data_IF_626841702638
#
_entry.id   IF_626841702638
#
_cell.length_a   1.000
_cell.length_b   1.000
_cell.length_c   1.000
_cell.angle_alpha   90.00
_cell.angle_beta   90.00
_cell.angle_gamma   90.00
#
_symmetry.space_group_name_H-M   'P 1'
#
loop_
_entity.id
_entity.type
_entity.pdbx_description
1 polymer ?
#
# COMPACT_ATOMS: atom_id res chain seq x y z
N UNK A 1 -2.44 0.93 -11.37
CA UNK A 1 -2.76 1.15 -10.21
C UNK A 1 -3.99 1.72 -9.84
N UNK A 2 -4.43 3.10 -11.08
CA UNK A 2 -5.83 3.69 -10.72
C UNK A 2 -7.11 2.90 -11.12
N UNK A 3 -7.03 2.41 -12.38
CA UNK A 3 -7.78 1.64 -12.52
C UNK A 3 -8.16 0.28 -11.77
N UNK A 4 -7.19 -0.46 -11.13
CA UNK A 4 -7.54 -1.81 -10.40
C UNK A 4 -8.44 -0.95 -9.28
N UNK A 5 -7.22 -0.19 -8.58
CA UNK A 5 -7.99 0.78 -7.42
C UNK A 5 -9.52 0.84 -7.77
N UNK A 6 -9.92 1.34 -8.86
CA UNK A 6 -11.47 1.59 -9.28
C UNK A 6 -12.28 0.63 -9.05
N UNK A 7 -11.52 -0.34 -9.74
CA UNK A 7 -12.35 -1.82 -9.96
C UNK A 7 -12.27 -2.25 -8.45
N UNK A 8 -11.91 -2.40 -7.73
CA UNK A 8 -11.64 -2.74 -6.52
C UNK A 8 -12.34 -2.00 -5.31
N UNK A 9 -12.53 -0.77 -5.75
CA UNK A 9 -13.10 0.39 -5.24
C UNK A 9 -14.90 0.57 -5.06
N UNK A 10 -14.98 0.02 -6.56
CA UNK A 10 -16.52 0.04 -6.96
C UNK A 10 -16.77 1.86 -7.42
N UNK A 11 -15.62 2.58 -8.21
CA UNK A 11 -15.97 3.29 -8.54
C UNK A 11 -15.47 3.99 -9.79
N UNK A 12 -16.31 4.55 -10.53
CA UNK A 12 -16.07 5.36 -11.60
C UNK A 12 -14.76 6.60 -11.54
N UNK A 13 -13.71 6.63 -11.79
CA UNK A 13 -12.46 7.62 -11.90
C UNK A 13 -12.85 8.57 -13.04
N UNK A 14 -13.28 9.31 -13.27
CA UNK A 14 -12.93 10.23 -14.64
C UNK A 14 -11.27 10.30 -14.86
N UNK A 15 -11.08 10.62 -15.89
CA UNK A 15 -9.64 11.37 -16.12
C UNK A 15 -9.16 12.65 -15.89
N UNK A 16 -8.49 12.35 -14.87
CA UNK A 16 -7.31 13.78 -14.11
C UNK A 16 -7.18 14.46 -15.28
N UNK A 17 -6.92 15.92 -15.20
CA UNK A 17 -6.09 17.04 -16.08
C UNK A 17 -5.09 16.63 -16.35
N UNK A 18 -4.59 16.38 -15.46
CA UNK A 18 -2.92 15.61 -15.08
C UNK A 18 -2.51 14.26 -14.71
N UNK A 19 -1.88 13.60 -15.58
CA UNK A 19 -1.68 12.37 -14.58
C UNK A 19 -0.16 12.24 -14.77
N UNK A 20 0.33 11.93 -13.71
CA UNK A 20 1.94 11.51 -13.63
C UNK A 20 2.51 10.01 -13.00
N UNK A 21 3.10 9.26 -14.00
CA UNK A 21 4.11 8.28 -12.99
C UNK A 21 5.00 8.26 -12.97
N UNK A 22 5.44 7.52 -12.07
CA UNK A 22 6.70 7.25 -11.51
C UNK A 22 7.05 6.04 -11.56
N UNK A 23 8.47 5.92 -11.44
CA UNK A 23 8.89 4.01 -11.86
C UNK A 23 8.95 3.54 -10.11
N UNK A 24 9.21 4.42 -9.77
CA UNK A 24 9.12 3.84 -8.37
C UNK A 24 7.95 4.38 -7.05
N UNK A 25 7.66 3.64 -6.46
CA UNK A 25 6.60 3.82 -5.40
C UNK A 25 6.49 5.24 -4.42
N UNK A 26 7.99 5.05 -4.18
CA UNK A 26 8.47 6.52 -3.20
C UNK A 26 8.90 7.72 -3.70
N UNK A 27 9.05 7.28 -5.00
CA UNK A 27 8.77 8.97 -5.95
C UNK A 27 7.38 9.31 -5.95
N UNK A 28 6.38 8.60 -5.91
CA UNK A 28 4.82 9.17 -6.05
C UNK A 28 4.40 9.40 -4.92
N UNK A 29 5.40 8.47 -3.84
CA UNK A 29 4.73 8.94 -1.80
C UNK A 29 5.61 10.51 -1.99
N UNK A 30 7.09 10.80 -2.10
CA UNK A 30 7.46 11.94 -1.73
C UNK A 30 6.93 12.94 -2.83
N UNK A 31 5.97 12.84 -3.90
CA UNK A 31 5.30 14.11 -4.74
C UNK A 31 4.08 14.22 -3.76
N UNK A 32 3.45 13.12 -3.67
CA UNK A 32 2.01 13.42 -2.54
C UNK A 32 2.43 14.37 -1.47
N UNK A 33 3.69 13.63 -0.62
CA UNK A 33 3.91 14.37 0.34
C UNK A 33 4.20 16.16 0.18
N UNK A 34 4.74 16.51 -0.61
CA UNK A 34 5.12 17.38 -1.38
C UNK A 34 3.91 18.51 -1.53
N UNK A 35 2.80 17.68 -1.87
CA UNK A 35 1.53 18.36 -2.15
C UNK A 35 1.18 18.48 -3.57
N UNK A 36 2.04 17.62 -4.37
CA UNK A 36 2.20 17.38 -5.91
C UNK A 36 0.42 16.36 -6.15
N UNK A 37 0.09 16.32 -5.87
CA UNK A 37 -1.59 15.43 -5.76
C UNK A 37 -1.96 14.48 -5.24
N UNK A 38 -2.52 13.23 -5.23
CA UNK A 38 -2.61 12.34 -4.54
C UNK A 38 -2.62 10.85 -5.21
N UNK A 39 -2.18 10.03 -4.58
CA UNK A 39 -1.29 8.43 -5.22
C UNK A 39 -2.23 7.44 -4.86
N UNK A 40 -2.25 6.41 -5.10
CA UNK A 40 -2.30 5.20 -4.91
C UNK A 40 -1.33 4.35 -5.06
N UNK A 41 -1.18 3.83 -3.42
CA UNK A 41 -0.22 2.62 -2.51
C UNK A 41 -0.56 1.50 -2.08
N UNK A 42 -0.31 0.25 -1.75
CA UNK A 42 -0.43 -0.47 -0.69
C UNK A 42 -0.20 0.21 0.20
N UNK A 43 -0.70 -0.14 1.34
CA UNK A 43 -0.65 0.14 2.77
C UNK A 43 0.93 0.18 3.87
N UNK A 44 1.36 -1.12 3.08
CA UNK A 44 2.46 -1.40 4.09
C UNK A 44 3.33 0.00 3.50
N UNK A 45 3.42 0.81 2.63
CA UNK A 45 4.49 1.55 2.32
C UNK A 45 4.09 3.23 2.85
N UNK A 46 3.04 3.44 3.02
CA UNK A 46 1.96 4.48 3.95
C UNK A 46 1.70 4.54 5.33
N UNK A 47 1.94 3.56 5.83
CA UNK A 47 1.28 3.09 7.10
C UNK A 47 1.70 4.52 8.53
N UNK A 48 2.95 3.96 8.27
CA UNK A 48 4.30 5.41 9.28
C UNK A 48 3.76 6.89 8.27
N UNK A 49 3.40 7.21 7.49
CA UNK A 49 3.23 8.65 6.78
C UNK A 49 2.03 8.76 7.60
N UNK A 50 1.05 7.90 6.93
CA UNK A 50 -0.44 8.28 7.35
C UNK A 50 -0.38 8.42 8.95
N UNK A 51 0.01 7.35 9.77
CA UNK A 51 0.31 7.53 11.19
C UNK A 51 0.86 8.49 11.87
N UNK A 52 2.15 9.19 11.33
CA UNK A 52 2.66 10.38 11.31
C UNK A 52 1.69 11.67 10.80
N UNK A 53 0.84 11.79 10.44
CA UNK A 53 0.03 12.81 9.68
C UNK A 53 0.83 13.26 8.71
N UNK A 54 1.98 13.25 7.85
CA UNK A 54 2.60 13.22 7.04
C UNK A 54 1.38 13.40 5.53
N UNK A 55 1.18 12.46 5.62
CA UNK A 55 -0.08 11.70 4.61
C UNK A 55 -1.78 11.29 5.18
N UNK A 56 -3.03 11.77 4.68
CA UNK A 56 -3.92 11.01 4.71
C UNK A 56 -4.38 10.15 3.66
N UNK A 57 -5.67 9.06 4.06
CA UNK A 57 -5.95 8.20 3.25
C UNK A 57 -7.31 8.44 2.87
N UNK A 58 -7.57 9.94 2.58
CA UNK A 58 -8.97 9.93 2.23
C UNK A 58 -10.18 9.11 1.89
N UNK A 59 -9.76 8.39 1.10
CA UNK A 59 -10.86 7.22 0.90
C UNK A 59 -10.63 5.65 1.29
N UNK A 60 -9.80 5.33 2.60
CA UNK A 60 -9.27 4.64 2.97
C UNK A 60 -8.55 3.34 2.08
N UNK A 61 -8.62 2.29 2.78
CA UNK A 61 -7.86 1.29 1.46
C UNK A 61 -8.84 -0.10 1.16
N UNK A 62 -8.90 -0.05 0.17
CA UNK A 62 -9.45 -1.77 -0.37
C UNK A 62 -8.77 -3.02 -0.46
N UNK A 63 -9.70 -4.42 -0.04
CA UNK A 63 -8.22 -5.15 -0.22
C UNK A 63 -8.37 -5.87 -1.25
N UNK A 64 -6.84 -6.29 -1.88
CA UNK A 64 -7.00 -6.89 -2.94
C UNK A 64 -6.09 -8.12 -3.09
N UNK A 65 -6.56 -8.97 -4.16
CA UNK A 65 -5.88 -10.19 -3.94
C UNK A 65 -4.34 -10.22 -3.87
N UNK A 66 -3.44 -9.21 -3.97
CA UNK A 66 -1.89 -9.08 -3.92
C UNK A 66 -1.65 -9.74 -2.75
N UNK A 67 -0.39 -10.04 -2.74
CA UNK A 67 0.24 -10.92 -1.18
C UNK A 67 1.57 -10.27 -1.39
N UNK A 68 2.57 -10.59 -0.67
CA UNK A 68 3.87 -10.63 -0.23
C UNK A 68 4.57 -11.90 0.09
N UNK A 69 5.31 -12.46 -0.23
CA UNK A 69 5.53 -13.87 -0.38
C UNK A 69 6.88 -13.95 0.03
N UNK A 70 7.38 -14.40 1.50
CA UNK A 70 8.75 -15.14 1.45
C UNK A 70 9.45 -16.24 0.45
N UNK A 71 10.08 -16.26 0.02
CA UNK A 71 10.66 -17.21 -1.09
C UNK A 71 12.09 -17.95 -0.64
N UNK A 72 12.47 -19.27 -0.35
CA UNK A 72 13.83 -19.37 0.35
C UNK A 72 14.36 -20.88 -0.69
N UNK A 73 14.74 -21.19 -0.82
CA UNK A 73 16.02 -22.14 -1.67
C UNK A 73 15.39 -23.68 -0.67
N UNK A 74 14.42 -24.69 -1.21
CA UNK A 74 14.09 -26.01 -0.46
C UNK A 74 15.34 -26.73 -0.19
N UNK A 75 16.39 -26.35 -1.34
CA UNK A 75 17.52 -27.84 -1.00
C UNK A 75 18.29 -26.38 0.13
N UNK A 76 18.57 -27.08 1.34
CA UNK A 76 19.45 -27.09 2.50
C UNK A 76 18.63 -25.85 3.27
N UNK A 77 17.43 -26.21 4.10
CA UNK A 77 17.27 -25.28 5.19
C UNK A 77 17.68 -25.03 6.49
N UNK A 78 17.61 -23.73 6.31
CA UNK A 78 18.97 -23.04 7.46
C UNK A 78 18.33 -22.61 8.58
N UNK A 79 18.33 -23.25 9.62
CA UNK A 79 17.72 -22.62 10.94
C UNK A 79 17.59 -21.33 11.10
N UNK A 80 18.53 -20.53 10.58
CA UNK A 80 18.26 -18.83 10.74
C UNK A 80 17.81 -18.44 9.66
N UNK A 81 17.39 -19.30 8.34
CA UNK A 81 16.24 -18.67 7.65
C UNK A 81 14.90 -19.15 8.06
N UNK A 82 14.79 -20.17 8.60
CA UNK A 82 13.35 -20.09 9.50
C UNK A 82 13.45 -19.16 10.37
N UNK A 83 14.06 -18.55 11.64
CA UNK A 83 14.17 -18.40 12.27
C UNK A 83 13.64 -16.50 11.97
N UNK A 84 14.13 -16.26 10.59
CA UNK A 84 14.37 -15.09 10.43
C UNK A 84 12.81 -14.79 9.62
N UNK A 85 12.05 -16.25 8.68
CA UNK A 85 10.86 -15.93 8.32
C UNK A 85 9.99 -15.88 9.31
N UNK A 86 9.75 -16.23 10.40
CA UNK A 86 9.22 -16.28 11.59
C UNK A 86 9.22 -15.30 12.12
N UNK A 87 10.55 -14.45 12.89
CA UNK A 87 10.45 -13.00 12.80
C UNK A 87 9.50 -12.02 12.00
N UNK A 88 9.97 -12.08 10.57
CA UNK A 88 9.11 -11.47 9.59
C UNK A 88 7.69 -11.54 9.68
N UNK A 89 7.08 -12.30 9.90
CA UNK A 89 5.76 -13.02 10.27
C UNK A 89 5.35 -12.64 10.98
N UNK A 90 5.84 -12.25 11.99
CA UNK A 90 6.12 -11.76 13.66
C UNK A 90 5.73 -10.28 13.41
N UNK A 91 6.77 -9.04 12.69
CA UNK A 91 6.96 -8.14 12.50
C UNK A 91 5.32 -7.88 11.47
N UNK A 92 5.20 -8.49 10.42
CA UNK A 92 3.72 -8.45 8.99
C UNK A 92 2.76 -8.11 10.04
N UNK A 93 2.71 -9.15 11.08
CA UNK A 93 1.35 -9.23 11.77
C UNK A 93 1.38 -8.30 13.56
N UNK A 94 2.59 -7.16 13.76
CA UNK A 94 2.48 -6.31 14.48
C UNK A 94 2.34 -4.66 13.71
N UNK A 95 2.42 -4.53 12.50
CA UNK A 95 1.97 -4.06 11.77
C UNK A 95 0.25 -3.36 11.85
N UNK A 96 0.19 -1.97 11.93
CA UNK A 96 -0.89 -1.40 11.82
C UNK A 96 -2.09 -1.86 10.90
N UNK A 97 -3.40 -1.91 11.00
CA UNK A 97 -4.31 -2.85 10.39
C UNK A 97 -4.34 -1.32 9.03
N UNK A 98 -5.11 -1.32 7.89
CA UNK A 98 -5.10 0.08 6.98
C UNK A 98 -6.70 0.26 7.73
N UNK A 99 -6.66 1.63 7.63
CA UNK A 99 -8.02 2.69 8.04
C UNK A 99 -9.13 1.94 6.79
N UNK A 100 -10.22 1.57 7.41
CA UNK A 100 -11.04 1.21 6.80
C UNK A 100 -11.54 1.98 5.06
N UNK A 101 -12.00 1.64 4.43
CA UNK A 101 -12.57 2.08 3.15
C UNK A 101 -13.69 3.64 3.42
N UNK A 102 -13.62 4.40 3.10
CA UNK A 102 -14.64 5.14 3.24
C UNK A 102 -15.60 6.27 2.26
N UNK A 103 -15.45 5.51 1.07
CA UNK A 103 -16.06 5.50 -0.34
C UNK A 103 -17.32 6.52 -0.43
N UNK A 104 -18.12 5.70 0.41
CA UNK A 104 -19.32 6.09 0.82
C UNK A 104 -19.54 8.05 0.71
N UNK A 105 -18.44 8.14 1.51
CA UNK A 105 -18.76 9.49 2.33
C UNK A 105 -18.25 10.79 1.05
N UNK A 106 -18.02 10.65 0.11
CA UNK A 106 -17.53 11.45 -1.20
C UNK A 106 -18.16 11.33 -2.37
N UNK A 107 -19.31 10.38 -2.99
CA UNK A 107 -19.99 10.22 -3.84
C UNK A 107 -21.12 10.84 -3.99
#
# INVERSE_FOLDING_TARGET
>A
AWAEWAQHARLEVGEAAEHREYEHVFYMLEAAVAGLGVGVSPWIYVAGDVASGRLAAPFGFVRTPARFYFVAPRASPRPVVSAFRDWLIEEARAAPPPPSARIAEFA
#
